data_IF_347140830753
#
_entry.id   IF_347140830753
#
_cell.length_a   1.000
_cell.length_b   1.000
_cell.length_c   1.000
_cell.angle_alpha   90.00
_cell.angle_beta   90.00
_cell.angle_gamma   90.00
#
_symmetry.space_group_name_H-M   'P 1'
#
loop_
_entity.id
_entity.type
_entity.pdbx_description
1 polymer ?
#
# COMPACT_ATOMS: atom_id res chain seq x y z
N UNK A 1 -17.61 -40.79 -26.28
CA UNK A 1 -19.13 -39.99 -27.14
C UNK A 1 -18.24 -38.29 -27.51
N UNK A 2 -17.86 -38.82 -28.73
CA UNK A 2 -17.17 -37.29 -29.07
C UNK A 2 -18.39 -36.41 -30.75
N UNK A 3 -18.60 -35.55 -29.86
CA UNK A 3 -19.24 -35.01 -30.85
C UNK A 3 -18.42 -33.97 -31.84
N UNK A 4 -19.20 -34.02 -32.93
CA UNK A 4 -18.79 -33.63 -34.16
C UNK A 4 -19.24 -32.42 -34.68
N UNK A 5 -18.69 -31.18 -34.30
CA UNK A 5 -19.38 -30.10 -34.44
C UNK A 5 -18.92 -29.67 -36.07
N UNK A 6 -20.22 -29.31 -36.65
CA UNK A 6 -20.59 -29.56 -38.27
C UNK A 6 -19.75 -27.84 -38.53
N UNK A 7 -19.00 -28.08 -39.55
CA UNK A 7 -17.77 -26.78 -39.44
C UNK A 7 -18.80 -25.79 -40.01
N UNK A 8 -20.25 -25.56 -40.62
CA UNK A 8 -21.07 -24.42 -40.40
C UNK A 8 -21.30 -23.96 -39.64
N UNK A 9 -21.31 -24.70 -37.71
CA UNK A 9 -21.44 -23.97 -36.90
C UNK A 9 -20.27 -22.87 -36.06
N UNK A 10 -19.21 -23.42 -36.57
CA UNK A 10 -17.78 -22.66 -36.31
C UNK A 10 -17.53 -21.75 -37.10
N UNK A 11 -18.04 -21.57 -38.42
CA UNK A 11 -18.02 -20.15 -38.94
C UNK A 11 -18.81 -19.52 -38.60
N UNK A 12 -20.29 -19.70 -37.94
CA UNK A 12 -20.81 -18.69 -37.68
C UNK A 12 -20.48 -18.34 -36.08
N UNK A 13 -20.11 -19.10 -35.72
CA UNK A 13 -19.54 -18.73 -34.21
C UNK A 13 -18.38 -17.64 -34.30
N UNK A 14 -17.47 -17.61 -35.09
CA UNK A 14 -16.18 -16.79 -35.59
C UNK A 14 -16.32 -15.76 -35.94
N UNK A 15 -17.95 -15.57 -37.21
CA UNK A 15 -17.95 -14.55 -37.80
C UNK A 15 -18.98 -13.47 -36.36
N UNK A 16 -19.60 -13.90 -35.21
CA UNK A 16 -20.35 -13.54 -34.00
C UNK A 16 -18.98 -13.01 -33.21
N UNK A 17 -17.86 -13.75 -33.10
CA UNK A 17 -17.10 -13.36 -32.41
C UNK A 17 -16.45 -12.32 -32.70
N UNK A 18 -15.50 -11.88 -34.23
CA UNK A 18 -15.29 -11.05 -34.82
C UNK A 18 -16.00 -9.47 -35.01
N UNK A 19 -17.68 -9.63 -35.29
CA UNK A 19 -18.35 -8.66 -34.72
C UNK A 19 -18.95 -7.69 -33.66
N UNK A 20 -18.55 -9.03 -32.35
CA UNK A 20 -18.70 -8.39 -31.01
C UNK A 20 -17.26 -7.38 -31.27
N UNK A 21 -16.18 -7.60 -31.34
CA UNK A 21 -14.97 -7.25 -31.03
C UNK A 21 -14.62 -5.77 -31.40
N UNK A 22 -15.15 -5.73 -32.72
CA UNK A 22 -14.78 -4.57 -33.95
C UNK A 22 -16.05 -3.55 -32.93
N UNK A 23 -17.32 -4.28 -32.58
CA UNK A 23 -18.04 -3.25 -31.94
C UNK A 23 -17.92 -2.45 -30.24
N UNK A 24 -16.99 -3.20 -29.74
CA UNK A 24 -16.22 -2.94 -28.59
C UNK A 24 -15.31 -1.73 -28.69
N UNK A 25 -14.68 -2.67 -29.70
CA UNK A 25 -13.72 -1.71 -29.92
C UNK A 25 -14.21 0.59 -30.68
N UNK A 26 -14.77 0.53 -31.31
CA UNK A 26 -15.45 1.65 -31.73
C UNK A 26 -16.38 2.27 -30.05
N UNK A 27 -16.97 1.59 -29.50
CA UNK A 27 -17.38 2.08 -28.07
C UNK A 27 -16.18 2.81 -27.25
N UNK A 28 -15.32 2.00 -27.17
CA UNK A 28 -13.86 2.41 -26.82
C UNK A 28 -13.40 3.71 -27.03
N UNK A 29 -13.21 4.02 -28.45
CA UNK A 29 -12.92 4.92 -28.74
C UNK A 29 -13.75 6.54 -28.98
N UNK A 30 -14.89 5.92 -28.73
CA UNK A 30 -16.36 7.45 -28.39
C UNK A 30 -16.24 7.87 -27.45
N UNK A 31 -15.59 6.78 -26.14
CA UNK A 31 -15.88 7.35 -24.52
C UNK A 31 -14.07 8.22 -24.26
N UNK A 32 -13.08 7.85 -25.12
CA UNK A 32 -11.68 8.37 -24.79
C UNK A 32 -11.56 9.80 -25.11
N UNK A 33 -12.15 10.02 -26.52
CA UNK A 33 -12.17 11.47 -26.92
C UNK A 33 -12.54 12.63 -26.20
N UNK A 34 -11.80 12.66 -24.95
CA UNK A 34 -12.64 14.41 -24.00
C UNK A 34 -11.81 14.47 -23.11
N UNK A 35 -10.72 13.67 -22.40
CA UNK A 35 -10.24 13.98 -21.55
C UNK A 35 -8.69 14.53 -21.51
N UNK A 36 -8.66 15.75 -21.53
CA UNK A 36 -7.25 16.24 -21.35
C UNK A 36 -7.00 16.38 -19.72
N UNK A 37 -5.54 15.80 -19.45
CA UNK A 37 -5.18 15.92 -18.47
C UNK A 37 -4.05 16.65 -18.41
N UNK A 38 -3.74 17.73 -17.28
CA UNK A 38 -2.26 18.75 -16.73
C UNK A 38 -1.80 17.35 -16.13
N UNK A 39 -0.22 17.17 -17.03
CA UNK A 39 0.73 16.60 -16.34
C UNK A 39 1.17 17.59 -15.28
N UNK A 40 0.92 17.08 -13.89
CA UNK A 40 1.72 18.46 -12.95
C UNK A 40 3.33 17.27 -12.58
N UNK A 41 4.47 18.38 -12.85
CA UNK A 41 5.76 17.92 -12.65
C UNK A 41 5.99 18.18 -11.10
N UNK A 42 6.32 18.55 -9.98
CA UNK A 42 6.98 18.40 -8.86
C UNK A 42 8.31 18.90 -8.65
N UNK A 43 8.28 20.08 -9.01
CA UNK A 43 9.88 20.98 -8.61
C UNK A 43 9.64 21.08 -7.32
N UNK A 44 10.63 20.79 -6.11
CA UNK A 44 10.87 20.80 -4.67
C UNK A 44 11.89 22.11 -4.09
N UNK A 45 11.08 22.69 -3.35
CA UNK A 45 11.99 23.40 -2.37
C UNK A 45 11.22 24.08 -1.01
N UNK A 46 11.64 24.07 0.35
CA UNK A 46 11.45 25.10 1.14
C UNK A 46 11.18 24.75 2.24
N UNK A 47 12.29 24.53 3.62
CA UNK A 47 12.38 24.32 4.75
C UNK A 47 12.36 25.95 5.47
N UNK A 48 11.05 25.83 6.77
CA UNK A 48 11.48 26.57 7.55
C UNK A 48 11.25 26.93 9.15
N UNK A 49 12.05 26.96 9.59
CA UNK A 49 11.99 26.70 11.21
C UNK A 49 11.24 28.41 11.97
N UNK A 50 11.18 28.21 12.87
CA UNK A 50 11.28 28.99 14.29
C UNK A 50 9.84 28.70 15.43
N UNK A 51 9.78 28.81 16.80
CA UNK A 51 10.86 29.24 17.43
C UNK A 51 10.27 28.97 18.85
N UNK A 52 11.31 28.96 20.06
CA UNK A 52 10.91 28.42 21.64
C UNK A 52 9.67 29.84 22.54
N UNK A 53 8.80 29.39 23.02
CA UNK A 53 8.68 30.00 24.57
C UNK A 53 7.62 29.15 25.41
N UNK A 54 8.71 28.98 26.65
CA UNK A 54 8.11 27.82 27.83
C UNK A 54 7.42 28.78 28.58
N UNK A 55 6.78 28.23 30.15
CA UNK A 55 6.82 28.51 30.60
C UNK A 55 6.22 27.19 32.13
N UNK A 56 7.08 27.07 32.68
CA UNK A 56 6.81 25.93 33.67
C UNK A 56 5.95 26.34 34.83
N UNK A 57 4.76 25.32 34.96
CA UNK A 57 4.03 25.16 36.50
C UNK A 57 3.99 23.56 37.36
N UNK A 58 4.04 23.51 37.62
CA UNK A 58 3.64 22.12 38.90
C UNK A 58 2.64 20.82 38.53
N UNK A 59 2.76 19.73 38.35
CA UNK A 59 2.09 19.07 37.84
C UNK A 59 1.17 18.67 39.01
N UNK A 60 -0.40 18.31 38.48
CA UNK A 60 -1.53 17.89 39.07
C UNK A 60 -2.06 16.51 38.06
N UNK A 61 -2.68 15.51 38.81
CA UNK A 61 -3.24 14.15 37.82
C UNK A 61 -3.90 15.15 36.51
N UNK A 62 -4.12 15.14 35.76
CA UNK A 62 -5.18 15.36 34.30
C UNK A 62 -4.93 14.27 34.19
N UNK A 63 -6.54 13.19 34.43
CA UNK A 63 -7.08 12.46 33.55
C UNK A 63 -6.75 13.04 32.04
N UNK A 64 -5.71 12.81 31.61
CA UNK A 64 -5.71 13.13 29.80
C UNK A 64 -7.09 12.55 29.07
N UNK A 65 -7.54 13.62 28.28
CA UNK A 65 -8.61 13.39 27.42
C UNK A 65 -7.94 12.37 26.05
N UNK A 66 -8.14 11.13 25.84
CA UNK A 66 -8.06 10.23 25.19
C UNK A 66 -8.21 11.33 23.87
N UNK A 67 -7.39 11.32 22.52
CA UNK A 67 -6.88 12.03 21.52
C UNK A 67 -7.97 11.22 20.52
N UNK A 68 -9.11 11.57 19.82
CA UNK A 68 -9.81 11.04 19.06
C UNK A 68 -9.08 10.04 17.73
N UNK A 69 -7.62 9.59 17.35
CA UNK A 69 -7.44 9.04 17.21
C UNK A 69 -6.51 7.77 17.75
N UNK A 70 -6.45 7.82 18.90
CA UNK A 70 -6.01 6.95 19.92
C UNK A 70 -7.49 5.72 20.18
N UNK A 71 -8.60 6.32 19.50
CA UNK A 71 -9.64 4.85 19.73
C UNK A 71 -9.90 4.05 18.40
N UNK A 72 -8.97 4.66 17.40
CA UNK A 72 -9.31 3.44 16.11
C UNK A 72 -7.96 2.54 16.43
N UNK A 73 -6.83 2.90 16.74
CA UNK A 73 -5.74 1.50 17.00
C UNK A 73 -5.23 1.98 18.24
N UNK A 74 -5.39 0.97 18.92
CA UNK A 74 -4.61 0.48 20.08
C UNK A 74 -3.68 -0.59 19.75
N UNK A 75 -2.09 0.30 20.35
CA UNK A 75 -1.05 -0.48 20.97
C UNK A 75 -0.58 -0.93 22.41
N UNK A 76 -0.63 -2.15 22.36
CA UNK A 76 0.45 -2.61 23.86
C UNK A 76 1.81 -2.90 23.41
N UNK A 77 2.49 -2.01 23.43
CA UNK A 77 3.91 -2.14 23.82
C UNK A 77 4.76 -2.32 24.74
N UNK A 78 6.18 -2.86 24.43
CA UNK A 78 7.05 -2.89 25.72
C UNK A 78 7.33 -1.61 26.16
N UNK A 79 8.07 -1.51 27.38
CA UNK A 79 8.61 -0.11 27.68
C UNK A 79 9.66 0.53 26.86
N UNK A 80 10.64 -0.64 26.60
CA UNK A 80 11.55 0.08 25.48
C UNK A 80 11.68 -0.52 24.44
N UNK A 81 10.95 0.77 23.38
CA UNK A 81 10.69 0.64 22.07
C UNK A 81 11.24 1.37 21.44
N UNK A 82 12.42 1.01 20.38
CA UNK A 82 12.53 2.27 19.08
C UNK A 82 11.64 3.45 19.46
N UNK A 83 12.31 5.06 19.34
CA UNK A 83 11.77 6.07 19.43
C UNK A 83 11.28 6.10 17.93
N UNK A 84 12.35 6.04 16.97
CA UNK A 84 11.83 5.84 15.75
C UNK A 84 10.91 4.89 15.03
N UNK A 85 10.24 3.42 15.59
CA UNK A 85 9.54 3.01 15.12
C UNK A 85 8.17 3.47 15.08
N UNK A 86 7.73 3.75 13.70
CA UNK A 86 6.20 3.94 13.64
C UNK A 86 5.41 2.78 13.57
N UNK A 87 4.66 1.99 15.09
CA UNK A 87 4.06 1.15 14.59
C UNK A 87 2.92 0.76 14.00
N UNK A 88 1.68 2.54 14.61
CA UNK A 88 1.02 2.79 13.28
C UNK A 88 0.68 2.46 12.08
N UNK A 89 1.68 2.55 11.55
CA UNK A 89 2.21 2.54 9.91
C UNK A 89 2.00 0.91 9.81
N UNK A 90 2.71 0.51 10.27
CA UNK A 90 3.13 -0.95 10.39
C UNK A 90 1.94 -1.96 10.26
N UNK A 91 0.85 -1.52 11.46
CA UNK A 91 -0.22 -1.82 11.76
C UNK A 91 -1.36 -1.72 10.26
N UNK A 92 -1.32 -0.27 9.91
CA UNK A 92 -1.61 0.28 8.81
C UNK A 92 -1.85 -1.00 7.42
N UNK A 93 -0.31 -1.09 7.61
CA UNK A 93 0.51 -1.63 6.42
C UNK A 93 0.15 -3.37 6.22
N UNK A 94 0.17 -4.00 7.09
CA UNK A 94 -0.36 -5.35 7.79
C UNK A 94 -1.71 -5.46 7.20
N UNK A 95 -2.78 -4.63 7.14
CA UNK A 95 -3.93 -4.34 6.52
C UNK A 95 -4.20 -4.11 5.15
N UNK A 96 -2.82 -3.30 4.62
CA UNK A 96 -3.18 -2.96 3.17
C UNK A 96 -2.53 -4.29 2.51
N UNK A 97 -1.80 -4.73 2.48
CA UNK A 97 -1.48 -6.15 2.12
C UNK A 97 -1.81 -7.73 2.19
N UNK A 98 -2.63 -7.45 3.41
CA UNK A 98 -3.85 -8.76 3.57
C UNK A 98 -4.76 -8.68 2.82
N UNK A 99 -5.44 -7.36 2.67
CA UNK A 99 -6.61 -7.00 2.51
C UNK A 99 -6.95 -5.95 1.23
N UNK A 100 -6.06 -5.21 0.57
CA UNK A 100 -5.86 -4.35 -0.82
C UNK A 100 -5.33 -5.44 -1.47
N UNK A 101 -4.07 -5.46 -1.33
CA UNK A 101 -3.10 -5.94 -2.02
C UNK A 101 -2.82 -7.91 -2.22
N UNK A 102 -4.10 -8.40 -1.41
CA UNK A 102 -3.99 -9.54 -1.36
C UNK A 102 -3.21 -10.84 -1.17
N UNK A 103 -2.05 -10.13 -0.54
CA UNK A 103 -0.97 -10.90 0.17
C UNK A 103 -0.94 -11.67 1.36
N UNK A 104 -1.39 -13.25 1.68
CA UNK A 104 -2.05 -13.97 2.20
C UNK A 104 -0.79 -14.14 3.44
N UNK A 105 0.75 -14.64 2.96
CA UNK A 105 1.40 -14.53 4.19
C UNK A 105 3.00 -14.25 3.16
N UNK A 106 4.11 -13.89 3.72
CA UNK A 106 5.39 -14.48 3.04
C UNK A 106 6.42 -14.01 4.50
N UNK A 107 7.39 -15.43 4.17
CA UNK A 107 8.37 -14.98 5.17
C UNK A 107 9.65 -14.34 4.94
N UNK A 108 9.55 -14.01 3.83
CA UNK A 108 10.45 -12.83 2.77
C UNK A 108 10.02 -12.46 2.05
N UNK A 109 10.46 -11.08 1.72
CA UNK A 109 10.15 -10.37 0.28
C UNK A 109 9.98 -10.92 -0.89
N UNK A 110 10.93 -12.51 -1.07
CA UNK A 110 11.55 -13.00 -2.13
C UNK A 110 10.36 -13.83 -2.25
N UNK A 111 8.90 -14.10 -1.68
CA UNK A 111 8.00 -14.77 -1.80
C UNK A 111 6.57 -14.15 -2.29
N UNK A 112 6.82 -12.52 -2.46
CA UNK A 112 6.00 -11.76 -3.53
C UNK A 112 6.22 -11.69 -4.97
N UNK A 113 5.25 -11.60 -5.26
CA UNK A 113 5.64 -11.49 -7.12
C UNK A 113 6.12 -10.40 -7.51
N UNK A 114 6.94 -9.98 -8.17
CA UNK A 114 7.08 -8.70 -8.46
C UNK A 114 6.18 -8.01 -8.70
N UNK A 115 5.10 -7.98 -9.46
CA UNK A 115 3.89 -7.38 -9.48
C UNK A 115 3.08 -6.90 -7.96
N UNK A 116 3.06 -7.40 -7.09
CA UNK A 116 2.41 -7.22 -5.63
C UNK A 116 3.31 -6.23 -4.99
N UNK A 117 4.80 -6.47 -5.05
CA UNK A 117 6.15 -5.50 -4.79
C UNK A 117 6.07 -4.37 -5.36
N UNK A 118 6.26 -4.16 -6.86
CA UNK A 118 6.12 -3.18 -7.20
C UNK A 118 5.34 -2.25 -7.11
N UNK A 119 3.51 -3.00 -7.56
CA UNK A 119 2.31 -2.05 -7.03
C UNK A 119 2.14 -1.46 -5.74
N UNK A 120 2.66 -1.99 -4.72
CA UNK A 120 2.75 -1.78 -3.50
C UNK A 120 3.31 -0.25 -3.44
N UNK A 121 5.18 -0.65 -3.72
CA UNK A 121 5.65 0.65 -3.70
C UNK A 121 5.74 1.85 -4.47
N UNK A 122 4.67 0.96 -5.69
CA UNK A 122 4.22 2.42 -6.67
C UNK A 122 3.25 3.29 -5.83
N UNK A 123 2.41 2.63 -5.29
CA UNK A 123 1.15 3.39 -3.74
C UNK A 123 1.45 4.31 -3.17
N UNK A 124 2.36 3.43 -2.58
CA UNK A 124 3.69 4.48 -1.18
C UNK A 124 4.12 5.48 -1.93
N UNK A 125 4.87 5.90 -3.54
CA UNK A 125 5.61 6.78 -4.04
C UNK A 125 4.40 7.91 -3.98
N UNK A 126 3.21 7.70 -3.26
CA UNK A 126 2.21 8.70 -3.31
C UNK A 126 0.72 8.84 -2.69
N UNK A 127 1.62 8.59 -1.65
CA UNK A 127 0.70 8.08 -0.10
C UNK A 127 1.19 9.38 0.59
N UNK A 128 1.41 10.18 0.25
CA UNK A 128 1.96 11.55 1.27
C UNK A 128 2.95 11.22 2.26
N UNK A 129 3.32 11.80 3.02
CA UNK A 129 3.60 11.25 4.32
C UNK A 129 3.14 10.07 5.45
N UNK A 130 1.61 9.44 4.52
CA UNK A 130 1.22 8.59 5.51
C UNK A 130 1.15 6.44 4.70
N UNK A 131 -0.42 6.29 5.25
CA UNK A 131 0.00 5.66 4.59
C UNK A 131 -0.98 5.12 3.36
N UNK A 132 -1.38 4.19 2.87
CA UNK A 132 -2.38 4.12 1.90
C UNK A 132 -3.86 4.34 2.09
N UNK A 133 -4.34 3.67 2.98
CA UNK A 133 -5.30 4.17 3.90
C UNK A 133 -5.78 5.61 4.20
N UNK A 134 -4.18 6.83 4.67
CA UNK A 134 -4.81 7.97 4.88
C UNK A 134 -4.47 8.87 3.75
N UNK A 135 -4.24 8.89 2.60
CA UNK A 135 -4.65 8.99 1.97
C UNK A 135 -5.75 8.78 0.98
N UNK A 136 -6.03 10.06 0.65
CA UNK A 136 -7.55 9.98 -0.03
C UNK A 136 -7.06 10.86 -1.54
N UNK A 137 -6.85 10.23 -2.83
CA UNK A 137 -6.73 11.00 -4.00
C UNK A 137 -7.76 11.94 -4.09
N UNK A 138 -7.48 13.12 -4.98
CA UNK A 138 -8.23 13.92 -5.86
C UNK A 138 -9.11 13.22 -6.88
N UNK A 139 -9.95 12.67 -7.00
CA UNK A 139 -10.90 11.33 -8.31
C UNK A 139 -9.52 11.05 -8.88
N UNK A 140 -9.90 10.27 -9.91
CA UNK A 140 -9.00 9.73 -10.92
C UNK A 140 -7.45 10.33 -11.36
N UNK A 141 -6.22 9.80 -10.93
CA UNK A 141 -5.06 10.60 -10.97
C UNK A 141 -4.27 9.33 -11.41
N UNK A 142 -3.63 9.94 -13.12
CA UNK A 142 -2.84 8.98 -13.15
C UNK A 142 -1.36 9.35 -12.64
N UNK A 143 -0.57 8.40 -12.75
CA UNK A 143 0.74 8.38 -12.03
C UNK A 143 1.64 7.62 -12.74
N UNK A 144 3.16 8.16 -12.65
CA UNK A 144 4.27 7.76 -13.36
C UNK A 144 5.42 7.88 -12.67
N UNK A 145 6.13 6.85 -12.58
CA UNK A 145 7.41 6.71 -11.69
C UNK A 145 8.65 5.80 -12.46
N UNK A 146 10.00 6.06 -12.20
CA UNK A 146 11.06 5.79 -12.69
C UNK A 146 11.57 4.51 -11.52
N UNK A 147 12.37 3.46 -12.50
CA UNK A 147 12.44 2.45 -11.74
C UNK A 147 13.55 2.93 -10.42
N UNK A 148 14.41 3.62 -10.62
CA UNK A 148 14.83 4.43 -9.54
C UNK A 148 13.93 4.41 -7.92
N UNK A 149 13.17 5.26 -8.68
CA UNK A 149 12.02 5.42 -7.20
C UNK A 149 11.13 4.46 -6.62
N UNK A 150 10.93 3.42 -7.35
CA UNK A 150 10.19 2.08 -7.14
C UNK A 150 11.23 1.51 -6.43
N UNK A 151 12.91 1.39 -6.98
CA UNK A 151 13.65 0.61 -5.70
C UNK A 151 13.80 1.15 -4.22
N UNK A 152 13.61 2.41 -4.25
CA UNK A 152 14.36 2.98 -3.06
C UNK A 152 12.70 3.55 -2.76
N UNK A 153 11.32 2.78 -2.96
CA UNK A 153 10.57 3.11 -2.21
C UNK A 153 10.54 1.34 -1.79
N UNK A 154 11.01 0.62 -2.77
CA UNK A 154 10.57 -1.49 -2.31
C UNK A 154 11.69 -0.99 -1.09
N UNK A 155 12.88 -0.62 -1.37
CA UNK A 155 13.95 -0.46 0.09
C UNK A 155 13.41 -0.37 1.42
N UNK A 156 12.91 0.94 1.08
CA UNK A 156 12.01 1.26 2.28
C UNK A 156 11.20 0.68 3.01
N UNK A 157 10.11 -0.02 1.95
CA UNK A 157 9.01 -1.07 2.39
C UNK A 157 9.73 -2.13 3.46
N UNK A 158 10.46 -2.73 2.22
CA UNK A 158 10.48 -4.16 2.63
C UNK A 158 12.10 -4.43 2.67
N UNK A 159 13.25 -3.78 2.66
CA UNK A 159 14.50 -4.05 2.31
C UNK A 159 14.75 -4.54 1.56
N UNK A 160 16.13 -4.95 1.63
CA UNK A 160 16.62 -5.67 0.06
C UNK A 160 15.97 -6.33 -0.68
N UNK A 161 15.16 -6.07 -1.60
CA UNK A 161 14.88 -6.63 -2.57
C UNK A 161 15.47 -7.45 -3.71
N UNK A 162 15.17 -8.37 -4.05
CA UNK A 162 15.85 -9.40 -5.11
C UNK A 162 15.19 -9.26 -6.43
N UNK A 163 14.40 -8.03 -6.58
CA UNK A 163 13.44 -8.27 -8.29
C UNK A 163 13.96 -7.38 -9.21
N UNK A 164 14.16 -7.83 -10.51
CA UNK A 164 14.57 -7.07 -11.59
C UNK A 164 12.63 -6.26 -11.62
N UNK A 165 12.61 -5.40 -11.27
CA UNK A 165 11.45 -4.23 -11.25
C UNK A 165 10.54 -4.31 -12.40
N UNK A 166 11.39 -4.39 -13.84
CA UNK A 166 11.10 -4.32 -15.31
C UNK A 166 10.47 -5.25 -15.66
N UNK A 167 10.36 -6.60 -14.74
CA UNK A 167 9.08 -7.56 -15.05
C UNK A 167 7.92 -7.27 -14.63
N UNK A 168 7.37 -5.97 -13.81
CA UNK A 168 6.26 -6.10 -13.57
C UNK A 168 5.42 -5.46 -14.55
N UNK A 169 4.40 -6.20 -14.61
CA UNK A 169 3.25 -5.59 -16.01
C UNK A 169 2.70 -3.88 -15.57
N UNK A 170 3.26 -3.43 -14.91
CA UNK A 170 3.34 -1.78 -14.77
C UNK A 170 4.03 -1.19 -15.37
N UNK A 171 5.49 -1.67 -16.04
CA UNK A 171 6.90 -1.10 -16.49
C UNK A 171 6.35 -0.88 -17.96
N UNK A 172 6.65 0.02 -18.55
CA UNK A 172 6.25 0.42 -19.91
C UNK A 172 7.24 0.49 -21.06
N UNK A 173 7.92 -0.23 -20.98
CA UNK A 173 9.12 -0.51 -21.92
C UNK A 173 9.37 0.67 -23.12
N UNK A 174 7.89 1.50 -23.62
CA UNK A 174 8.19 2.27 -24.54
C UNK A 174 8.45 3.59 -23.79
N UNK A 175 7.82 4.03 -22.95
CA UNK A 175 8.09 4.91 -22.01
C UNK A 175 9.43 5.20 -20.99
N UNK A 176 9.86 3.67 -20.56
CA UNK A 176 10.80 3.56 -19.66
C UNK A 176 10.73 3.89 -18.33
N UNK A 177 9.51 3.82 -18.33
CA UNK A 177 8.86 4.24 -16.52
C UNK A 177 7.35 3.13 -16.33
N UNK A 178 7.46 2.74 -15.02
CA UNK A 178 6.09 2.64 -14.12
C UNK A 178 5.06 3.18 -14.84
N UNK A 179 3.86 2.89 -14.67
CA UNK A 179 2.45 3.49 -14.89
C UNK A 179 1.22 3.05 -14.28
N UNK A 180 0.77 3.80 -13.62
CA UNK A 180 -1.19 2.95 -13.53
C UNK A 180 -1.60 4.56 -13.15
N UNK A 181 -2.91 4.23 -13.21
CA UNK A 181 -4.31 5.37 -12.78
C UNK A 181 -4.27 4.65 -11.22
N UNK A 182 -3.63 5.93 -9.92
CA UNK A 182 -3.64 5.43 -8.91
C UNK A 182 -5.36 5.11 -8.72
N UNK A 183 -5.17 3.69 -7.30
CA UNK A 183 -6.82 3.61 -6.39
C UNK A 183 -6.73 4.34 -5.46
N UNK A 184 -7.86 4.55 -5.05
CA UNK A 184 -8.49 5.07 -3.92
C UNK A 184 -8.32 4.28 -3.02
N UNK A 185 -7.81 3.82 -2.04
CA UNK A 185 -7.97 2.74 -0.94
C UNK A 185 -7.86 3.50 0.45
N UNK A 186 -8.35 4.98 0.36
CA UNK A 186 -8.34 5.56 1.54
C UNK A 186 -9.50 4.84 2.51
N UNK A 187 -9.08 4.51 3.78
CA UNK A 187 -10.56 3.92 5.04
C UNK A 187 -10.30 4.27 6.22
N UNK A 188 -10.88 4.21 7.17
CA UNK A 188 -10.52 3.72 8.47
C UNK A 188 -10.41 2.61 9.04
N UNK A 189 -9.59 2.37 9.74
CA UNK A 189 -9.56 0.65 10.30
C UNK A 189 -9.75 0.83 11.43
N UNK A 190 -10.05 -0.17 12.19
CA UNK A 190 -9.94 -0.74 14.03
C UNK A 190 -9.33 -1.45 14.21
N UNK A 191 -8.37 -1.72 14.91
CA UNK A 191 -7.39 -2.42 15.36
C UNK A 191 -6.77 -2.12 16.79
N UNK A 192 -6.84 -3.69 17.27
CA UNK A 192 -5.86 -3.66 18.41
C UNK A 192 -4.45 -4.21 18.15
N UNK A 193 -3.23 -3.73 18.12
CA UNK A 193 -2.12 -4.39 18.34
C UNK A 193 -1.11 -5.00 19.67
N UNK A 194 -0.58 -6.00 19.74
CA UNK A 194 0.52 -6.35 20.64
C UNK A 194 1.96 -6.39 19.72
N UNK A 195 2.89 -5.10 20.67
CA UNK A 195 4.40 -5.45 20.03
C UNK A 195 4.78 -6.22 20.80
N UNK A 196 6.10 -7.52 20.18
CA UNK A 196 6.81 -7.93 20.92
C UNK A 196 8.60 -7.96 20.57
N UNK A 197 9.21 -8.25 21.45
CA UNK A 197 10.68 -8.36 20.47
C UNK A 197 10.58 -9.68 20.08
N UNK A 198 11.62 -9.59 18.99
CA UNK A 198 11.98 -11.02 18.31
C UNK A 198 13.45 -11.43 18.37
N UNK A 199 13.98 -12.27 17.93
CA UNK A 199 15.42 -12.82 17.61
C UNK A 199 16.15 -11.32 16.93
N UNK A 200 16.98 -11.20 17.35
CA UNK A 200 17.80 -10.27 16.33
C UNK A 200 17.85 -8.82 16.14
N UNK A 201 17.20 -8.80 17.14
CA UNK A 201 16.94 -6.86 16.90
C UNK A 201 15.46 -7.11 16.04
N UNK A 202 14.73 -7.82 15.81
CA UNK A 202 13.21 -7.79 14.82
C UNK A 202 12.16 -7.41 16.08
N UNK A 203 11.31 -7.43 15.64
CA UNK A 203 10.09 -6.87 16.12
C UNK A 203 9.04 -7.37 16.01
N UNK A 204 8.03 -7.86 16.48
CA UNK A 204 6.83 -8.60 16.10
C UNK A 204 5.72 -8.06 16.79
N UNK A 205 4.34 -7.45 15.44
CA UNK A 205 3.45 -7.09 15.41
C UNK A 205 2.31 -7.57 15.28
N UNK A 206 1.62 -8.12 16.56
CA UNK A 206 0.45 -8.96 16.29
C UNK A 206 -0.93 -7.96 16.42
N UNK A 207 -1.59 -8.19 15.19
CA UNK A 207 -2.97 -7.03 14.89
C UNK A 207 -4.06 -7.86 14.67
N UNK A 208 -4.93 -7.83 15.49
CA UNK A 208 -6.23 -8.11 15.52
C UNK A 208 -6.92 -6.48 14.26
N UNK A 209 -8.24 -6.81 13.77
CA UNK A 209 -8.54 -6.03 13.08
C UNK A 209 -10.57 -6.13 13.42
N UNK A 210 -10.82 -5.21 13.26
CA UNK A 210 -12.33 -5.17 13.52
C UNK A 210 -13.42 -4.38 12.46
N UNK A 211 -14.11 -4.88 12.43
CA UNK A 211 -15.39 -3.80 11.68
C UNK A 211 -15.60 -2.20 12.13
N UNK A 212 -15.84 -2.18 13.46
CA UNK A 212 -15.80 -0.87 14.33
C UNK A 212 -15.40 -0.65 15.31
N UNK A 213 -15.65 0.54 15.99
CA UNK A 213 -14.53 1.56 16.60
C UNK A 213 -14.59 0.97 18.08
N UNK A 214 -15.79 -0.13 18.75
CA UNK A 214 -16.12 -0.27 19.58
C UNK A 214 -15.17 -2.27 19.83
N UNK A 215 -14.47 -2.88 19.18
CA UNK A 215 -14.10 -3.68 18.76
C UNK A 215 -15.05 -4.94 18.85
N UNK A 216 -16.05 -4.60 18.68
CA UNK A 216 -17.24 -5.82 19.41
C UNK A 216 -16.90 -7.35 17.90
N UNK A 217 -16.63 -6.76 16.86
CA UNK A 217 -16.33 -7.83 15.63
C UNK A 217 -15.30 -7.62 14.68
N UNK A 218 -14.63 -8.96 15.01
CA UNK A 218 -13.05 -8.94 14.30
C UNK A 218 -13.07 -9.12 12.63
N UNK A 219 -12.22 -8.81 11.89
CA UNK A 219 -12.78 -8.46 10.76
C UNK A 219 -10.98 -9.18 10.26
N UNK A 220 -10.13 -10.17 10.93
CA UNK A 220 -9.34 -10.76 10.93
C UNK A 220 -8.06 -9.89 11.58
N UNK A 221 -6.83 -10.72 11.18
CA UNK A 221 -5.58 -10.54 11.77
C UNK A 221 -4.81 -10.48 11.15
N UNK A 222 -3.69 -9.92 11.02
CA UNK A 222 -1.78 -9.95 10.66
C UNK A 222 -0.87 -10.22 11.46
N UNK A 223 0.27 -10.91 11.46
CA UNK A 223 1.53 -10.62 12.20
C UNK A 223 2.59 -10.30 11.36
N UNK A 224 3.46 -9.04 11.67
CA UNK A 224 4.53 -8.37 10.81
C UNK A 224 5.52 -8.74 11.58
N UNK A 225 6.86 -8.93 10.90
CA UNK A 225 7.98 -9.22 11.72
C UNK A 225 8.73 -7.78 10.65
N UNK A 226 8.97 -7.01 11.73
CA UNK A 226 9.73 -5.75 10.94
C UNK A 226 11.09 -5.43 11.73
N UNK A 227 12.03 -5.22 10.66
CA UNK A 227 13.24 -5.10 11.28
C UNK A 227 14.41 -3.72 10.81
N UNK A 228 15.01 -3.10 11.22
CA UNK A 228 15.83 -2.09 11.01
C UNK A 228 16.75 -2.10 10.08
N UNK A 229 16.31 -0.97 9.17
CA UNK A 229 17.39 -0.86 7.67
C UNK A 229 18.55 -0.20 8.35
N UNK A 230 19.57 -0.61 7.54
CA UNK A 230 20.92 0.48 6.90
C UNK A 230 20.82 1.86 7.13
N UNK A 231 19.29 2.15 6.75
CA UNK A 231 19.24 3.79 6.78
C UNK A 231 18.80 4.43 8.18
N UNK A 232 18.76 3.28 9.21
CA UNK A 232 17.85 3.51 10.42
C UNK A 232 16.79 3.42 10.70
N UNK A 233 15.73 3.38 9.31
CA UNK A 233 14.45 3.08 9.00
C UNK A 233 14.15 1.68 9.85
N UNK A 234 12.82 1.38 9.65
CA UNK A 234 12.44 -0.27 9.92
C UNK A 234 11.60 -0.38 8.33
N UNK A 235 11.76 -1.99 7.97
CA UNK A 235 11.37 -2.09 6.97
C UNK A 235 10.57 -3.67 7.16
N UNK A 236 9.28 -4.31 6.63
CA UNK A 236 8.43 -4.99 6.59
C UNK A 236 9.01 -6.65 6.23
N UNK A 237 9.89 -7.07 7.01
CA UNK A 237 10.84 -8.42 6.91
C UNK A 237 9.72 -9.96 6.41
N UNK A 238 8.33 -9.85 6.99
CA UNK A 238 7.27 -11.18 7.00
C UNK A 238 6.28 -10.36 7.44
N UNK A 239 5.23 -11.41 6.70
CA UNK A 239 3.50 -11.49 7.34
C UNK A 239 2.95 -12.16 7.40
N UNK A 240 2.25 -12.98 8.01
CA UNK A 240 1.19 -13.73 8.39
C UNK A 240 0.00 -13.63 8.72
#
# INVERSE_FOLDING_TARGET
>A
MSHYLNKKNIIIIVVVCLLAVAVCSAAALMLSGGRDYDEVTVSGQGSQTAEVSGNLDVPGPQSGSISEDQAEIEIAAPEQMPENMDVIRFVKQGYELKNMLAVGSFSSVSELTVNQAVQYAFCYLYAGDGCLLDYKPEGTVYRQATETQIRESMVSLFGNCPFDVTGSQLYSSGNDCFEMWQPDYSRKIYASAVVSGADDGAYRIETTYFEDVQKTKSDGSAVITVKKGNDGGFYIASLE
#
